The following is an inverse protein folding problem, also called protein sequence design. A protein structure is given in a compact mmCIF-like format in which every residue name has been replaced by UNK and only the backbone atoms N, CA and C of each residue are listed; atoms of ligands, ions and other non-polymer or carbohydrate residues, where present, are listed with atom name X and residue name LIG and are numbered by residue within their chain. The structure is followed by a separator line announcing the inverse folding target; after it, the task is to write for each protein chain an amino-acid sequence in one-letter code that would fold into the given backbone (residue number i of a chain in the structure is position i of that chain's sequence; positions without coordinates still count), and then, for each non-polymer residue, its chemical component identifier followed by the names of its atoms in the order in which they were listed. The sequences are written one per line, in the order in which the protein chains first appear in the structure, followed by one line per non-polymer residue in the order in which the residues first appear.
data_IF_738775542756
#
_entry.id   IF_738775542756
#
_cell.length_a   1.000
_cell.length_b   1.000
_cell.length_c   1.000
_cell.angle_alpha   90.00
_cell.angle_beta   90.00
_cell.angle_gamma   90.00
#
_symmetry.space_group_name_H-M   'P 1'
#
loop_
_entity.id
_entity.type
_entity.pdbx_description
1 polymer ?
#
# COMPACT_ATOMS: atom_id res chain seq x y z
N UNK A 1 32.09 18.97 -1.66
CA UNK A 1 32.14 17.25 -1.46
C UNK A 1 31.27 16.80 -0.11
N UNK A 2 31.70 17.56 1.09
CA UNK A 2 31.32 17.11 2.45
C UNK A 2 29.98 17.24 2.89
N UNK A 3 29.37 18.51 2.15
CA UNK A 3 27.87 18.87 2.49
C UNK A 3 27.22 18.06 1.62
N UNK A 4 27.20 17.49 0.80
CA UNK A 4 26.61 16.53 -0.08
C UNK A 4 26.63 15.20 0.59
N UNK A 5 28.09 14.52 1.18
CA UNK A 5 28.00 13.62 2.30
C UNK A 5 26.67 13.40 3.04
N UNK A 6 26.95 14.81 3.98
CA UNK A 6 26.35 14.54 5.22
C UNK A 6 24.60 14.46 4.92
N UNK A 7 24.01 15.13 3.36
CA UNK A 7 22.87 14.69 3.01
C UNK A 7 22.29 13.89 2.66
N UNK A 8 22.92 12.80 1.77
CA UNK A 8 23.13 11.68 1.48
C UNK A 8 22.86 11.26 2.76
N UNK A 9 24.02 11.02 3.71
CA UNK A 9 23.53 10.47 5.13
C UNK A 9 22.00 10.47 5.85
N UNK A 10 21.83 11.69 5.60
CA UNK A 10 20.91 12.01 6.43
C UNK A 10 19.29 11.39 5.91
N UNK A 11 19.63 11.47 4.30
CA UNK A 11 18.03 10.70 3.64
C UNK A 11 18.55 9.17 3.95
N UNK A 12 19.40 8.59 3.47
CA UNK A 12 19.88 7.14 4.17
C UNK A 12 19.17 6.56 5.36
N UNK A 13 19.93 7.17 6.57
CA UNK A 13 19.30 6.91 8.30
C UNK A 13 17.84 7.11 8.14
N UNK A 14 16.57 8.31 7.37
CA UNK A 14 15.50 8.27 7.70
C UNK A 14 15.20 7.07 6.73
N UNK A 15 15.17 6.89 5.62
CA UNK A 15 14.82 5.74 4.78
C UNK A 15 15.72 4.23 5.53
N UNK A 16 16.40 3.99 6.13
CA UNK A 16 16.34 2.87 7.11
C UNK A 16 15.46 2.88 8.30
N UNK A 17 15.34 4.11 8.73
CA UNK A 17 14.61 4.43 9.78
C UNK A 17 13.39 4.13 9.97
N UNK A 18 12.66 4.44 7.96
CA UNK A 18 10.94 4.35 7.96
C UNK A 18 10.96 2.84 7.70
N UNK A 19 12.48 1.89 6.58
CA UNK A 19 11.63 1.25 6.22
C UNK A 19 12.36 -0.48 7.11
N UNK A 20 13.36 -0.83 7.87
CA UNK A 20 13.70 -1.20 8.92
C UNK A 20 12.92 -1.21 9.96
N UNK A 21 11.65 -1.11 9.82
CA UNK A 21 10.79 -0.70 11.42
C UNK A 21 9.49 -2.06 11.73
N UNK A 22 9.28 -2.02 12.63
CA UNK A 22 8.30 -3.06 13.18
C UNK A 22 6.87 -2.93 12.49
N UNK A 23 7.22 -1.27 12.00
CA UNK A 23 5.30 -1.22 11.45
C UNK A 23 5.44 -1.06 10.05
N UNK A 24 6.83 -1.22 9.35
CA UNK A 24 6.58 -1.65 7.82
C UNK A 24 6.16 -2.78 7.85
N UNK A 25 6.98 -3.48 8.83
CA UNK A 25 6.61 -5.14 8.62
C UNK A 25 5.30 -5.81 8.78
N UNK A 26 4.52 -4.93 9.79
CA UNK A 26 3.51 -5.07 10.10
C UNK A 26 2.06 -4.43 9.07
N UNK A 27 2.54 -3.72 8.49
CA UNK A 27 1.97 -3.37 7.29
C UNK A 27 2.40 -4.18 5.94
N UNK A 28 3.29 -5.26 5.87
CA UNK A 28 3.79 -5.23 4.62
C UNK A 28 2.19 -6.77 5.11
N UNK A 29 2.28 -7.70 6.38
CA UNK A 29 1.60 -8.43 6.61
C UNK A 29 0.33 -8.37 6.70
N UNK A 30 -0.64 -6.87 7.10
CA UNK A 30 -1.74 -6.76 6.87
C UNK A 30 -1.81 -7.00 5.41
N UNK A 31 -1.12 -5.97 4.28
CA UNK A 31 -0.83 -5.89 2.65
C UNK A 31 -0.97 -7.44 2.51
N UNK A 32 -0.62 -7.92 2.67
CA UNK A 32 -0.33 -9.82 2.23
C UNK A 32 -1.97 -10.14 2.73
N UNK A 33 -2.57 -9.68 4.06
CA UNK A 33 -3.71 -10.36 4.44
C UNK A 33 -4.98 -9.85 3.30
N UNK A 34 -4.61 -8.72 2.97
CA UNK A 34 -5.52 -7.80 2.47
C UNK A 34 -5.75 -8.74 0.83
N UNK A 35 -4.84 -9.10 0.26
CA UNK A 35 -4.77 -10.02 -0.66
C UNK A 35 -5.29 -11.61 -0.84
N UNK A 36 -5.00 -11.85 0.34
CA UNK A 36 -5.76 -13.16 0.80
C UNK A 36 -7.14 -13.07 1.14
N UNK A 37 -7.64 -11.93 1.50
CA UNK A 37 -9.41 -11.52 1.57
C UNK A 37 -9.60 -11.39 0.74
N UNK A 38 -9.16 -10.61 -0.71
CA UNK A 38 -9.51 -9.87 -1.93
C UNK A 38 -9.72 -11.21 -2.55
N UNK A 39 -9.06 -12.45 -2.24
CA UNK A 39 -8.60 -13.27 -3.60
C UNK A 39 -9.85 -14.44 -2.98
N UNK A 40 -9.65 -14.71 -1.44
CA UNK A 40 -11.18 -15.33 -0.98
C UNK A 40 -12.57 -14.88 -1.60
N UNK A 41 -12.51 -13.70 -0.74
CA UNK A 41 -13.91 -13.08 -1.57
C UNK A 41 -14.81 -13.47 -2.71
N UNK A 42 -13.54 -12.81 -3.80
CA UNK A 42 -13.90 -12.96 -5.08
C UNK A 42 -14.31 -14.34 -5.35
N UNK A 43 -13.33 -15.25 -5.16
CA UNK A 43 -14.11 -16.48 -5.59
C UNK A 43 -15.15 -17.12 -4.44
N UNK A 44 -15.41 -17.10 -3.70
CA UNK A 44 -16.76 -16.81 -3.05
C UNK A 44 -17.92 -16.35 -3.77
N UNK A 45 -17.83 -15.02 -3.95
CA UNK A 45 -19.07 -14.71 -4.81
C UNK A 45 -18.99 -14.84 -6.39
N UNK A 46 -18.05 -15.02 -6.94
CA UNK A 46 -18.07 -15.86 -8.26
C UNK A 46 -18.80 -16.99 -8.29
N UNK A 47 -18.34 -18.04 -7.61
CA UNK A 47 -18.54 -19.43 -7.56
C UNK A 47 -19.80 -19.72 -6.81
N UNK A 48 -20.09 -19.19 -5.93
CA UNK A 48 -21.16 -19.73 -4.88
C UNK A 48 -22.49 -18.74 -5.13
N UNK A 49 -22.35 -17.76 -5.81
CA UNK A 49 -23.22 -16.60 -6.36
C UNK A 49 -23.64 -16.48 -7.83
N UNK A 50 -25.05 -16.21 -7.92
CA UNK A 50 -24.84 -14.88 -9.60
C UNK A 50 -24.59 -13.95 -9.95
N UNK A 51 -23.71 -13.64 -8.97
CA UNK A 51 -23.43 -11.89 -9.06
C UNK A 51 -22.04 -12.09 -10.20
N UNK A 52 -22.19 -10.84 -10.86
CA UNK A 52 -21.36 -10.17 -12.32
C UNK A 52 -19.99 -10.25 -11.71
N UNK A 53 -19.19 -11.04 -12.41
CA UNK A 53 -17.33 -11.16 -11.95
C UNK A 53 -17.01 -9.48 -11.48
N UNK A 54 -17.27 -8.64 -12.62
CA UNK A 54 -17.04 -6.97 -12.11
C UNK A 54 -17.40 -6.35 -10.50
N UNK A 55 -18.98 -6.77 -10.49
CA UNK A 55 -19.18 -6.73 -8.86
C UNK A 55 -18.40 -7.19 -8.24
N UNK A 56 -18.57 -8.23 -8.23
CA UNK A 56 -17.85 -9.30 -7.19
C UNK A 56 -16.22 -9.01 -6.97
N UNK A 57 -15.57 -8.27 -8.50
CA UNK A 57 -14.63 -8.21 -7.87
C UNK A 57 -14.40 -6.73 -7.05
N UNK A 58 -15.19 -5.56 -7.37
CA UNK A 58 -15.45 -4.64 -6.83
C UNK A 58 -15.58 -4.60 -5.35
N UNK A 59 -16.45 -5.82 -5.03
CA UNK A 59 -17.01 -5.79 -3.52
C UNK A 59 -15.81 -6.66 -2.78
N UNK A 60 -14.99 -7.42 -3.37
CA UNK A 60 -14.05 -7.92 -2.90
C UNK A 60 -12.56 -7.13 -2.98
N UNK A 61 -12.60 -6.38 -3.92
CA UNK A 61 -11.46 -5.05 -2.92
C UNK A 61 -11.56 -4.47 -2.23
N UNK A 62 -13.47 -3.43 -2.15
CA UNK A 62 -13.59 -3.04 -0.89
C UNK A 62 -13.34 -3.33 0.27
N UNK A 63 -13.87 -5.22 0.21
CA UNK A 63 -13.81 -5.57 1.49
C UNK A 63 -12.15 -5.81 2.69
N UNK A 64 -11.48 -6.12 1.05
CA UNK A 64 -9.81 -5.72 1.66
C UNK A 64 -9.65 -5.09 1.52
N UNK A 65 -9.95 -3.28 0.89
CA UNK A 65 -9.36 -1.97 1.55
C UNK A 65 -9.92 -2.18 3.25
N UNK A 66 -10.92 -2.80 3.72
CA UNK A 66 -11.70 -2.15 5.04
C UNK A 66 -11.26 -3.08 5.71
N UNK A 67 -10.69 -4.25 5.22
CA UNK A 67 -9.85 -5.59 6.50
C UNK A 67 -8.78 -4.70 7.02
N UNK A 68 -7.61 -4.43 5.82
CA UNK A 68 -6.22 -3.62 5.65
C UNK A 68 -6.48 -2.40 6.42
N UNK A 69 -7.50 -1.59 6.33
CA UNK A 69 -7.74 -0.67 7.27
C UNK A 69 -7.67 -1.18 8.81
N UNK A 70 -8.72 -2.14 8.98
CA UNK A 70 -9.09 -2.34 10.50
C UNK A 70 -7.92 -2.69 10.71
N UNK A 71 -6.76 -4.05 10.29
CA UNK A 71 -6.33 -3.85 11.11
C UNK A 71 -4.47 -2.89 10.94
N UNK A 72 -4.39 -2.30 10.01
CA UNK A 72 -3.64 -1.65 10.47
C UNK A 72 -4.26 -0.54 11.57
N UNK A 73 -5.25 0.14 11.48
CA UNK A 73 -5.88 1.24 12.60
C UNK A 73 -5.04 0.17 14.01
N UNK A 74 -5.83 -0.82 14.19
CA UNK A 74 -5.94 -1.67 15.54
C UNK A 74 -4.59 -2.41 15.75
N UNK A 75 -3.43 -2.55 14.95
CA UNK A 75 -2.44 -3.20 15.41
C UNK A 75 -1.16 -2.58 14.44
N UNK A 76 -1.07 -2.42 13.68
CA UNK A 76 -0.06 -1.41 12.69
C UNK A 76 0.44 -0.05 13.56
N UNK A 77 -0.66 0.82 13.35
CA UNK A 77 -0.47 1.79 13.94
C UNK A 77 -1.22 2.39 15.12
N UNK A 78 -1.56 1.51 16.30
CA UNK A 78 -2.17 1.46 17.57
C UNK A 78 -1.79 2.30 18.03
N UNK A 79 -0.63 2.70 18.28
CA UNK A 79 0.08 3.50 19.02
C UNK A 79 0.20 4.75 18.80
N UNK A 80 -0.27 5.60 17.18
CA UNK A 80 0.12 7.16 16.96
C UNK A 80 -1.40 8.01 17.44
N UNK A 81 -1.44 8.78 16.82
CA UNK A 81 -2.15 10.20 17.32
C UNK A 81 -3.45 9.82 17.06
N UNK A 82 -4.28 10.90 17.60
CA UNK A 82 -5.50 11.27 17.91
C UNK A 82 -6.16 12.05 16.38
N UNK A 83 -6.32 11.34 15.68
CA UNK A 83 -6.91 11.48 14.52
C UNK A 83 -8.60 11.40 14.10
N UNK A 84 -9.72 12.13 13.51
CA UNK A 84 -10.90 11.24 13.45
C UNK A 84 -10.87 10.02 12.35
N UNK A 85 -12.09 9.02 12.83
CA UNK A 85 -11.62 7.90 11.89
C UNK A 85 -12.58 7.89 10.37
N UNK A 86 -12.91 8.70 10.34
CA UNK A 86 -13.81 9.29 8.69
C UNK A 86 -12.52 9.48 7.83
N UNK A 87 -11.94 10.61 8.65
CA UNK A 87 -10.84 11.11 8.16
C UNK A 87 -9.73 10.14 7.95
N UNK A 88 -9.08 9.11 8.67
CA UNK A 88 -8.32 8.02 7.88
C UNK A 88 -9.26 7.27 7.43
N UNK A 89 -10.43 6.89 7.08
CA UNK A 89 -10.85 6.24 6.06
C UNK A 89 -10.85 6.81 4.52
N UNK A 90 -10.78 7.69 4.26
CA UNK A 90 -10.37 8.73 3.49
C UNK A 90 -9.17 8.89 3.05
N UNK A 91 -8.23 9.39 3.78
CA UNK A 91 -7.42 9.48 3.51
C UNK A 91 -6.75 8.06 3.33
N UNK A 92 -7.05 6.80 3.67
CA UNK A 92 -6.24 5.76 3.50
C UNK A 92 -7.07 5.32 2.14
N UNK A 93 -8.12 5.34 1.35
CA UNK A 93 -8.40 5.51 0.04
C UNK A 93 -7.69 6.06 -0.78
N UNK A 94 -7.64 7.87 -0.40
CA UNK A 94 -7.03 8.36 -1.12
C UNK A 94 -5.40 7.57 -1.44
N UNK A 95 -4.76 7.18 0.02
CA UNK A 95 -3.54 6.18 -0.27
C UNK A 95 -3.30 5.30 -0.69
N UNK A 96 -4.52 4.08 -1.51
CA UNK A 96 -4.75 3.26 -2.07
C UNK A 96 -4.86 3.86 -3.18
N UNK A 97 -5.91 4.86 -3.51
CA UNK A 97 -5.58 5.21 -5.49
C UNK A 97 -4.03 5.80 -6.05
N UNK A 98 -3.61 6.62 -4.82
CA UNK A 98 -2.47 6.88 -5.32
C UNK A 98 -1.47 5.98 -5.65
N UNK A 99 -1.11 4.78 -5.03
CA UNK A 99 -0.40 3.52 -4.81
C UNK A 99 -0.67 2.99 -6.27
N UNK A 100 -1.61 2.84 -6.42
CA UNK A 100 -2.19 2.17 -7.70
C UNK A 100 -1.73 3.34 -9.08
N UNK A 101 -2.07 4.23 -8.68
CA UNK A 101 -1.11 5.10 -9.86
C UNK A 101 -0.03 4.63 -10.00
N UNK A 102 0.77 5.10 -8.61
CA UNK A 102 2.30 4.86 -8.92
C UNK A 102 2.56 3.34 -9.13
N UNK A 103 2.16 2.56 -8.75
CA UNK A 103 1.97 1.02 -9.71
C UNK A 103 1.76 1.01 -11.27
N UNK A 104 0.65 1.89 -11.62
CA UNK A 104 0.82 1.94 -13.01
C UNK A 104 1.57 2.50 -13.99
N UNK A 105 1.65 3.99 -13.27
CA UNK A 105 2.70 4.87 -13.68
C UNK A 105 4.30 4.15 -14.07
N UNK A 106 4.83 3.55 -12.56
CA UNK A 106 6.10 2.77 -12.62
C UNK A 106 5.79 1.69 -13.91
N UNK A 107 4.67 0.99 -14.44
CA UNK A 107 5.01 0.12 -15.50
C UNK A 107 4.87 0.66 -16.75
N UNK A 108 4.22 1.62 -16.63
CA UNK A 108 4.75 1.81 -18.23
C UNK A 108 5.93 2.69 -18.70
N UNK A 109 6.48 3.33 -17.28
CA UNK A 109 8.43 3.72 -17.67
C UNK A 109 8.67 2.86 -17.79
N UNK A 110 8.35 1.69 -16.80
CA UNK A 110 9.82 0.55 -16.97
C UNK A 110 9.65 -0.09 -18.19
N UNK A 111 8.55 -0.42 -18.63
CA UNK A 111 8.17 -2.05 -19.54
C UNK A 111 7.60 -0.48 -20.91
N UNK A 112 7.25 0.28 -21.18
CA UNK A 112 6.87 0.62 -22.64
C UNK A 112 7.62 1.66 -22.58
N UNK A 113 8.42 2.46 -21.68
CA UNK A 113 9.30 3.69 -22.43
C UNK A 113 10.35 3.37 -21.86
N UNK A 114 11.08 2.71 -21.03
CA UNK A 114 12.57 1.64 -20.88
C UNK A 114 12.67 0.52 -21.56
N UNK A 115 11.71 -0.31 -22.37
CA UNK A 115 11.73 -1.19 -23.17
C UNK A 115 12.15 -2.24 -22.22
N UNK A 116 12.07 -2.75 -20.83
CA UNK A 116 12.35 -3.51 -20.00
C UNK A 116 11.66 -4.83 -20.28
N UNK A 117 12.18 -5.78 -19.67
CA UNK A 117 11.34 -6.75 -19.53
C UNK A 117 9.48 -6.74 -18.41
N UNK A 118 8.36 -7.09 -19.30
CA UNK A 118 7.52 -7.16 -18.38
C UNK A 118 7.21 -7.75 -17.16
N UNK A 119 7.53 -8.96 -16.73
CA UNK A 119 7.62 -9.03 -15.70
C UNK A 119 8.47 -8.51 -14.19
N UNK A 120 9.56 -8.79 -14.58
CA UNK A 120 10.71 -7.89 -13.50
C UNK A 120 9.27 -6.52 -13.73
N UNK A 121 9.68 -5.51 -14.43
CA UNK A 121 8.79 -4.26 -14.65
C UNK A 121 7.77 -4.61 -13.62
N UNK A 122 7.05 -5.25 -13.82
CA UNK A 122 5.21 -5.41 -13.54
C UNK A 122 5.85 -5.56 -11.76
N UNK A 123 6.53 -6.07 -11.30
CA UNK A 123 7.17 -6.69 -9.93
C UNK A 123 8.10 -5.42 -8.96
N UNK A 124 8.32 -4.75 -9.84
CA UNK A 124 8.97 -3.09 -9.20
C UNK A 124 8.22 -2.35 -9.40
N UNK A 125 6.93 -2.42 -10.10
CA UNK A 125 6.09 -1.44 -10.18
C UNK A 125 5.18 -1.90 -9.34
N UNK A 126 4.77 -2.76 -8.92
CA UNK A 126 4.42 -3.18 -7.09
C UNK A 126 4.81 -3.15 -6.20
N UNK A 127 6.07 -2.93 -6.51
CA UNK A 127 7.13 -2.77 -5.15
C UNK A 127 7.16 -0.89 -4.65
N UNK A 128 6.90 0.06 -5.75
CA UNK A 128 6.84 1.01 -6.21
C UNK A 128 5.50 1.71 -5.23
N UNK A 129 4.54 1.14 -5.71
CA UNK A 129 2.80 1.06 -5.13
C UNK A 129 3.01 0.84 -4.00
N UNK A 130 3.50 -0.37 -2.89
CA UNK A 130 3.39 -0.66 -1.49
C UNK A 130 4.18 0.25 -0.98
N UNK A 131 5.45 1.11 -1.50
CA UNK A 131 6.62 1.96 -0.96
C UNK A 131 5.53 3.26 -0.60
N UNK A 132 4.85 3.84 -1.75
CA UNK A 132 3.83 5.00 -2.07
C UNK A 132 2.80 4.45 -0.76
N UNK A 133 1.98 3.33 -0.63
CA UNK A 133 1.08 3.01 -0.17
C UNK A 133 1.61 3.53 1.65
N UNK A 134 3.22 2.59 2.17
CA UNK A 134 3.26 2.67 3.20
C UNK A 134 3.77 4.25 3.25
N UNK A 135 4.48 5.11 2.57
CA UNK A 135 4.47 6.43 3.01
C UNK A 135 3.48 7.17 3.59
N UNK A 136 2.06 7.29 2.52
CA UNK A 136 1.37 7.75 2.90
C UNK A 136 0.70 7.69 3.89
N UNK A 137 0.44 6.06 4.05
CA UNK A 137 0.24 5.39 5.68
C UNK A 137 0.73 6.05 6.36
N UNK A 138 2.29 6.10 6.75
CA UNK A 138 2.98 6.13 7.92
C UNK A 138 3.17 7.95 8.30
N UNK A 139 2.88 8.87 7.13
CA UNK A 139 2.66 10.09 7.39
C UNK A 139 1.62 11.14 7.41
N UNK A 140 0.65 10.55 6.28
CA UNK A 140 -0.18 11.20 6.84
C UNK A 140 -2.09 10.67 7.29
N UNK A 141 -1.77 9.42 6.91
CA UNK A 141 -3.21 8.30 7.63
C UNK A 141 -3.31 8.47 9.14
N UNK A 142 -1.75 7.82 9.50
CA UNK A 142 -1.64 7.73 10.88
C UNK A 142 -0.53 8.61 11.22
N UNK A 143 -0.28 9.78 11.49
CA UNK A 143 1.14 10.63 11.22
C UNK A 143 1.45 10.36 12.98
N UNK A 144 3.22 9.98 13.10
CA UNK A 144 3.71 9.85 14.36
C UNK A 144 3.34 11.18 15.14
N UNK A 145 3.28 10.96 16.49
CA UNK A 145 2.77 12.31 17.71
C UNK A 145 4.14 12.64 18.00
#
# INVERSE_FOLDING_TARGET
MLKSMKSAMRILRWIRGKFLTKTFLKFAIVGGSGVIVNMLVFLILTNYTSIHHLIASAIATETAILNNFTWNHLWTFRRRGKMNILVRIAAFHASRVLGLIVTVAGLYVLSDLLGLPMNPSYIVAIGLGVIANFLTSDLFVWPES
#
